data_IF_382266729565
#
_entry.id   IF_382266729565
#
_cell.length_a   1.000
_cell.length_b   1.000
_cell.length_c   1.000
_cell.angle_alpha   90.00
_cell.angle_beta   90.00
_cell.angle_gamma   90.00
#
_symmetry.space_group_name_H-M   'P 1'
#
loop_
_entity.id
_entity.type
_entity.pdbx_description
1 polymer ?
#
# COMPACT_ATOMS: atom_id res chain seq x y z
N UNK A 1 -24.65 13.03 7.09
CA UNK A 1 -24.54 12.30 7.24
C UNK A 1 -25.28 10.72 6.73
N UNK A 2 -25.17 10.31 5.55
CA UNK A 2 -26.26 9.84 4.49
C UNK A 2 -26.66 8.63 5.30
N UNK A 3 -27.68 8.41 5.18
CA UNK A 3 -27.61 6.23 6.36
C UNK A 3 -27.47 5.06 5.49
N UNK A 4 -27.11 5.81 4.37
CA UNK A 4 -26.32 4.33 3.44
C UNK A 4 -24.66 4.29 4.02
N UNK A 5 -24.07 5.46 4.65
CA UNK A 5 -22.70 5.03 5.27
C UNK A 5 -23.44 4.27 6.25
N UNK A 6 -24.14 4.33 7.36
CA UNK A 6 -24.40 3.38 8.46
C UNK A 6 -24.96 1.77 8.28
N UNK A 7 -25.45 1.72 6.61
CA UNK A 7 -25.87 0.26 6.35
C UNK A 7 -24.38 -0.06 5.88
N UNK A 8 -23.53 0.17 5.61
CA UNK A 8 -21.99 -0.03 4.52
C UNK A 8 -21.15 -0.61 5.79
N UNK A 9 -21.30 0.57 7.26
CA UNK A 9 -20.66 0.16 8.26
C UNK A 9 -21.38 -1.06 9.36
N UNK A 10 -22.39 -1.46 9.03
CA UNK A 10 -23.19 -2.31 9.75
C UNK A 10 -22.46 -4.24 9.64
N UNK A 11 -22.26 -4.95 10.39
CA UNK A 11 -21.51 -5.97 10.76
C UNK A 11 -21.89 -6.86 9.80
N UNK A 12 -22.91 -6.62 8.97
CA UNK A 12 -23.20 -7.71 7.84
C UNK A 12 -22.08 -7.54 6.39
N UNK A 13 -21.43 -6.41 6.36
CA UNK A 13 -20.37 -6.50 4.91
C UNK A 13 -19.30 -6.55 5.37
N UNK A 14 -19.17 -6.42 6.90
CA UNK A 14 -17.50 -6.55 7.41
C UNK A 14 -16.95 -7.87 7.11
N UNK A 15 -17.34 -9.00 6.74
CA UNK A 15 -16.72 -10.22 6.50
C UNK A 15 -16.66 -9.98 4.72
N UNK A 16 -17.15 -9.11 3.89
CA UNK A 16 -16.72 -9.25 2.74
C UNK A 16 -15.53 -8.00 2.49
N UNK A 17 -15.42 -7.03 3.47
CA UNK A 17 -14.72 -6.05 3.33
C UNK A 17 -13.56 -5.96 3.98
N UNK A 18 -12.83 -6.79 4.02
CA UNK A 18 -11.83 -7.33 5.20
C UNK A 18 -10.15 -6.93 4.15
N UNK A 19 -9.61 -6.75 4.46
CA UNK A 19 -8.10 -6.34 4.16
C UNK A 19 -7.15 -6.90 5.06
N UNK A 20 -6.24 -7.56 4.29
CA UNK A 20 -5.14 -8.35 5.02
C UNK A 20 -4.54 -7.37 6.22
N UNK A 21 -3.73 -8.13 7.39
CA UNK A 21 -3.40 -7.98 8.67
C UNK A 21 -1.99 -6.83 8.31
N UNK A 22 -1.23 -7.01 7.31
CA UNK A 22 -0.22 -6.18 6.73
C UNK A 22 -0.70 -5.03 6.65
N UNK A 23 -2.05 -4.54 5.55
CA UNK A 23 -2.41 -3.49 5.82
C UNK A 23 -3.03 -2.65 6.93
N UNK A 24 -2.49 -1.78 7.33
CA UNK A 24 -2.92 -0.70 8.75
C UNK A 24 -3.54 -0.06 8.05
N UNK A 25 -3.55 1.03 7.24
CA UNK A 25 -4.10 1.79 6.49
C UNK A 25 -5.99 1.81 6.94
N UNK A 26 -6.35 2.23 6.77
CA UNK A 26 -8.07 2.81 7.15
C UNK A 26 -8.49 1.85 7.91
N UNK A 27 -7.93 1.01 9.35
CA UNK A 27 -8.73 0.14 9.82
C UNK A 27 -9.00 0.57 11.20
N UNK A 28 -9.87 0.66 11.80
CA UNK A 28 -10.29 1.28 12.70
C UNK A 28 -9.25 0.90 14.19
N UNK A 29 -8.83 -0.21 14.25
CA UNK A 29 -7.60 -0.45 15.23
C UNK A 29 -6.42 -0.07 14.65
N UNK A 30 -6.17 0.05 14.00
CA UNK A 30 -4.40 0.10 13.47
C UNK A 30 -4.56 2.25 13.35
N UNK A 31 -2.97 2.27 13.64
CA UNK A 31 -2.74 3.87 13.40
C UNK A 31 -1.41 3.97 13.01
N UNK A 32 -1.17 5.16 12.26
CA UNK A 32 0.16 5.60 11.84
C UNK A 32 1.43 4.85 12.71
N UNK A 33 0.91 4.92 14.19
CA UNK A 33 2.35 4.51 15.04
C UNK A 33 2.00 3.24 15.03
N UNK A 34 1.20 1.84 14.99
CA UNK A 34 1.10 0.74 15.07
C UNK A 34 2.19 0.50 13.03
N UNK A 35 2.08 1.15 12.16
CA UNK A 35 2.44 0.95 11.13
C UNK A 35 4.02 1.14 11.50
N UNK A 36 4.18 2.06 11.97
CA UNK A 36 5.93 2.70 12.67
C UNK A 36 6.51 1.75 13.59
N UNK A 37 5.91 1.08 14.49
CA UNK A 37 5.88 -0.07 15.17
C UNK A 37 6.33 -0.92 14.87
N UNK A 38 5.29 -1.97 13.98
CA UNK A 38 5.72 -3.09 13.30
C UNK A 38 7.41 -3.17 12.68
N UNK A 39 7.27 -1.94 11.55
CA UNK A 39 8.59 -1.86 10.53
C UNK A 39 9.81 -1.56 11.95
N UNK A 40 9.86 -1.20 13.20
CA UNK A 40 10.85 -0.91 13.66
C UNK A 40 10.74 -2.10 14.39
N UNK A 41 9.76 -2.78 14.74
CA UNK A 41 10.34 -4.03 15.89
C UNK A 41 10.84 -5.09 14.87
N UNK A 42 10.95 -4.82 13.63
CA UNK A 42 11.11 -5.92 12.46
C UNK A 42 12.68 -5.44 12.30
N UNK A 43 12.84 -4.45 12.09
CA UNK A 43 14.39 -4.04 12.08
C UNK A 43 15.31 -3.92 13.49
N UNK A 44 14.83 -3.90 14.49
CA UNK A 44 14.99 -4.19 16.17
C UNK A 44 15.69 -5.70 15.85
N UNK A 45 14.77 -6.67 15.36
CA UNK A 45 15.32 -7.99 15.51
C UNK A 45 16.28 -8.06 14.52
N UNK A 46 16.22 -7.24 13.41
CA UNK A 46 17.34 -8.48 12.69
C UNK A 46 18.34 -7.45 13.04
N UNK A 47 18.62 -6.35 13.53
CA UNK A 47 19.81 -5.37 13.99
C UNK A 47 20.58 -6.22 15.60
N UNK A 48 19.42 -6.46 16.58
CA UNK A 48 19.84 -7.26 17.67
C UNK A 48 20.36 -8.82 17.26
N UNK A 49 20.32 -9.33 16.09
CA UNK A 49 20.73 -10.41 15.73
C UNK A 49 22.08 -10.41 14.54
N UNK A 50 22.17 -9.53 15.17
CA UNK A 50 23.88 -9.01 14.14
C UNK A 50 23.83 -8.67 12.20
N UNK A 51 22.74 -8.76 11.91
CA UNK A 51 22.24 -9.25 10.77
C UNK A 51 21.90 -7.47 9.69
N UNK A 52 21.48 -7.44 9.25
CA UNK A 52 20.99 -5.80 8.21
C UNK A 52 19.82 -6.22 7.21
N UNK A 53 19.25 -4.87 7.67
CA UNK A 53 17.75 -5.21 7.49
C UNK A 53 17.63 -3.63 6.11
N UNK A 54 17.71 -4.26 4.72
CA UNK A 54 17.31 -2.95 3.46
C UNK A 54 15.70 -2.91 3.29
N UNK A 55 15.57 -1.49 3.74
CA UNK A 55 13.87 -1.25 3.87
C UNK A 55 13.46 -0.59 2.48
N UNK A 56 12.55 -0.35 1.79
CA UNK A 56 12.49 -0.02 0.16
C UNK A 56 10.94 0.70 0.70
N UNK A 57 11.06 2.11 0.86
CA UNK A 57 9.36 2.84 0.24
C UNK A 57 8.69 2.73 -1.22
N UNK A 58 8.14 2.51 -1.49
CA UNK A 58 7.12 3.15 -2.51
C UNK A 58 6.17 3.54 -2.72
N UNK A 59 6.43 4.57 -3.26
CA UNK A 59 4.79 5.32 -3.30
C UNK A 59 4.25 5.42 -5.10
N UNK A 60 2.85 4.92 -4.88
CA UNK A 60 1.96 4.71 -5.88
C UNK A 60 1.75 5.81 -6.60
N UNK A 61 1.99 6.34 -7.43
CA UNK A 61 1.16 7.48 -8.52
C UNK A 61 -0.35 7.47 -8.39
N UNK A 62 -0.73 8.44 -8.01
CA UNK A 62 -2.19 8.81 -8.51
C UNK A 62 -3.14 7.54 -8.03
N UNK A 63 -2.95 6.99 -7.15
CA UNK A 63 -3.34 5.33 -6.33
C UNK A 63 -5.25 5.62 -6.57
N UNK A 64 -5.86 6.53 -6.05
CA UNK A 64 -7.03 6.94 -6.06
C UNK A 64 -7.49 7.74 -7.50
N UNK A 65 -6.93 7.75 -7.98
CA UNK A 65 -7.15 8.75 -9.75
C UNK A 65 -7.07 7.75 -10.82
N UNK A 66 -6.47 6.35 -10.34
CA UNK A 66 -6.12 5.24 -11.72
C UNK A 66 -6.87 4.06 -11.12
N UNK A 67 -7.44 4.13 -10.09
CA UNK A 67 -8.17 2.95 -9.43
C UNK A 67 -9.34 2.46 -10.76
N UNK A 68 -9.01 1.41 -11.28
CA UNK A 68 -10.19 0.51 -11.65
C UNK A 68 -11.30 -0.42 -10.94
N UNK A 69 -12.98 0.77 -11.97
CA UNK A 69 -13.98 0.36 -10.95
C UNK A 69 -14.07 -1.32 -10.88
N UNK A 70 -13.86 -1.45 -12.02
CA UNK A 70 -13.98 -3.44 -12.76
C UNK A 70 -13.22 -4.48 -12.20
N UNK A 71 -11.80 -4.05 -12.03
CA UNK A 71 -11.18 -4.66 -11.40
C UNK A 71 -11.82 -4.80 -9.78
N UNK A 72 -12.08 -3.63 -8.87
CA UNK A 72 -12.60 -4.01 -8.17
C UNK A 72 -13.89 -4.64 -7.46
N UNK A 73 -14.95 -4.38 -8.56
CA UNK A 73 -15.85 -5.31 -8.81
C UNK A 73 -15.67 -6.74 -8.94
N UNK A 74 -14.63 -7.46 -9.61
CA UNK A 74 -14.57 -8.30 -9.87
C UNK A 74 -13.88 -9.31 -8.50
N UNK A 75 -12.86 -8.33 -7.90
CA UNK A 75 -12.15 -8.82 -6.45
C UNK A 75 -13.33 -8.71 -5.47
N UNK A 76 -14.63 -7.85 -5.45
CA UNK A 76 -15.60 -7.88 -4.45
C UNK A 76 -16.68 -8.91 -4.81
N UNK A 77 -16.53 -9.87 -5.70
CA UNK A 77 -17.41 -11.18 -6.33
C UNK A 77 -16.32 -12.27 -6.20
N UNK A 78 -15.11 -11.97 -6.15
CA UNK A 78 -14.30 -13.39 -6.00
C UNK A 78 -13.91 -13.19 -4.18
N UNK A 79 -14.51 -12.44 -3.60
CA UNK A 79 -14.79 -12.39 -2.02
C UNK A 79 -16.55 -12.53 -1.54
N UNK A 80 -17.02 -13.36 -2.58
CA UNK A 80 -18.50 -13.73 -2.63
C UNK A 80 -19.78 -12.37 -2.07
N UNK A 81 -19.52 -11.25 -2.34
CA UNK A 81 -19.93 -10.35 -1.72
C UNK A 81 -21.47 -10.41 -2.57
N UNK A 82 -22.88 -10.48 -1.84
CA UNK A 82 -23.84 -10.58 -2.27
C UNK A 82 -24.43 -9.93 -3.51
N UNK A 83 -24.77 -10.35 -4.83
CA UNK A 83 -24.99 -9.48 -6.24
C UNK A 83 -25.74 -8.15 -5.84
N UNK A 84 -26.41 -8.45 -5.07
CA UNK A 84 -27.54 -7.13 -4.78
C UNK A 84 -26.13 -5.77 -4.55
N UNK A 85 -25.51 -6.25 -3.80
CA UNK A 85 -24.50 -5.02 -3.26
C UNK A 85 -23.35 -4.85 -4.31
N UNK A 86 -22.96 -5.66 -5.20
CA UNK A 86 -22.13 -5.80 -6.15
C UNK A 86 -22.63 -4.97 -7.14
N UNK A 87 -24.12 -4.73 -7.53
CA UNK A 87 -24.82 -3.85 -8.89
C UNK A 87 -25.45 -2.80 -7.82
N UNK A 88 -25.19 -2.66 -6.76
CA UNK A 88 -25.30 -1.58 -5.70
C UNK A 88 -23.94 -0.15 -6.35
N UNK A 89 -22.79 -1.11 -5.93
CA UNK A 89 -21.79 -0.30 -5.80
C UNK A 89 -21.08 -0.17 -7.31
N UNK A 90 -21.37 -0.58 -8.45
CA UNK A 90 -21.42 -0.69 -9.62
C UNK A 90 -22.18 0.44 -10.32
N UNK A 91 -23.41 0.61 -9.91
CA UNK A 91 -24.31 1.52 -10.04
C UNK A 91 -23.82 3.08 -9.23
N UNK A 92 -23.04 3.23 -8.11
CA UNK A 92 -22.53 4.19 -7.29
C UNK A 92 -21.00 4.46 -7.96
N UNK A 93 -20.17 3.55 -8.46
CA UNK A 93 -19.00 3.77 -9.19
C UNK A 93 -19.49 4.48 -10.31
N UNK A 94 -20.11 3.47 -11.33
CA UNK A 94 -20.66 4.35 -12.36
C UNK A 94 -21.16 5.65 -13.27
N UNK A 95 -21.62 6.29 -11.98
CA UNK A 95 -22.48 7.49 -12.27
C UNK A 95 -22.06 8.48 -11.27
N UNK A 96 -20.72 8.33 -11.18
CA UNK A 96 -19.61 9.69 -10.79
C UNK A 96 -20.10 10.81 -11.41
N UNK A 97 -20.75 11.84 -11.31
CA UNK A 97 -20.28 13.29 -11.77
C UNK A 97 -19.63 14.30 -11.01
N UNK A 98 -18.39 15.03 -11.52
CA UNK A 98 -17.96 15.95 -11.13
C UNK A 98 -18.06 17.37 -11.72
N UNK A 99 -17.93 18.49 -10.89
CA UNK A 99 -17.37 19.88 -11.09
C UNK A 99 -16.24 20.07 -10.59
N UNK A 100 -15.50 21.23 -11.10
CA UNK A 100 -13.97 21.95 -10.69
C UNK A 100 -14.48 23.47 -10.29
N UNK A 101 -14.07 23.68 -9.56
CA UNK A 101 -14.72 24.44 -8.80
C UNK A 101 -13.28 25.68 -9.04
N UNK A 102 -13.04 26.48 -9.31
CA UNK A 102 -12.01 27.06 -9.91
C UNK A 102 -12.44 29.05 -9.13
N UNK A 103 -11.87 29.60 -7.59
CA UNK A 103 -12.05 30.79 -7.76
C UNK A 103 -13.99 30.73 -7.44
N UNK A 104 -14.76 32.06 -7.98
CA UNK A 104 -16.26 32.36 -8.27
C UNK A 104 -16.69 31.32 -9.51
N UNK A 105 -15.68 30.47 -10.46
CA UNK A 105 -16.31 30.09 -11.79
C UNK A 105 -16.50 28.54 -11.53
N UNK A 106 -17.30 27.68 -11.85
CA UNK A 106 -17.67 26.11 -11.82
C UNK A 106 -17.95 26.04 -13.71
N UNK A 107 -17.12 24.39 -13.58
CA UNK A 107 -17.05 23.73 -15.16
C UNK A 107 -17.91 23.42 -15.31
N UNK A 108 -18.26 23.23 -15.93
CA UNK A 108 -19.56 22.13 -16.73
C UNK A 108 -19.61 21.03 -16.05
N UNK A 109 -20.70 20.47 -15.75
CA UNK A 109 -20.70 18.77 -15.08
C UNK A 109 -19.77 18.05 -16.17
N UNK A 110 -19.01 16.72 -15.64
CA UNK A 110 -18.83 15.69 -16.16
C UNK A 110 -18.25 14.38 -15.10
N UNK A 111 -18.70 13.21 -16.35
CA UNK A 111 -18.37 11.88 -15.70
C UNK A 111 -17.12 11.61 -15.14
N UNK A 112 -16.66 11.02 -13.96
CA UNK A 112 -15.77 10.50 -13.71
C UNK A 112 -16.09 8.91 -14.02
N UNK A 113 -14.67 8.14 -14.76
CA UNK A 113 -14.96 6.98 -15.97
C UNK A 113 -13.71 5.75 -15.02
N UNK A 114 -12.72 6.77 -14.15
CA UNK A 114 -12.21 6.10 -13.28
C UNK A 114 -11.83 6.43 -12.04
N UNK A 115 -11.17 6.05 -10.78
CA UNK A 115 -10.54 6.59 -9.59
C UNK A 115 -11.84 6.48 -8.63
N UNK A 116 -11.76 6.83 -7.29
CA UNK A 116 -12.61 6.84 -6.56
C UNK A 116 -12.69 8.02 -5.69
N UNK A 117 -13.92 8.64 -5.11
CA UNK A 117 -13.78 9.94 -4.33
C UNK A 117 -12.73 9.85 -3.49
N UNK A 118 -12.24 10.86 -3.51
CA UNK A 118 -11.39 11.46 -2.50
C UNK A 118 -12.41 12.11 -1.22
N UNK A 119 -11.95 11.55 -0.01
CA UNK A 119 -12.84 12.02 1.27
C UNK A 119 -14.42 11.35 0.99
N UNK A 120 -14.56 10.15 0.06
CA UNK A 120 -15.32 9.21 0.30
C UNK A 120 -15.38 8.11 1.35
N UNK A 121 -16.53 7.81 2.19
CA UNK A 121 -16.27 6.90 3.38
C UNK A 121 -15.58 5.30 2.73
N UNK A 122 -16.09 5.19 1.89
CA UNK A 122 -16.10 4.08 1.13
C UNK A 122 -14.86 3.58 0.09
N UNK A 123 -14.12 4.86 -0.01
CA UNK A 123 -12.81 5.12 -0.96
C UNK A 123 -11.97 4.02 -0.25
N UNK A 124 -11.26 4.54 0.82
CA UNK A 124 -10.24 3.86 1.54
C UNK A 124 -10.35 2.47 1.59
N UNK A 125 -11.93 1.57 1.90
CA UNK A 125 -12.07 0.55 2.32
C UNK A 125 -11.99 -0.22 0.73
N UNK A 126 -12.11 0.08 -0.23
CA UNK A 126 -11.88 0.01 -1.57
C UNK A 126 -10.77 -0.32 -2.00
N UNK A 127 -10.24 0.82 -1.72
CA UNK A 127 -8.71 0.87 -2.18
C UNK A 127 -7.94 -0.51 -1.35
N UNK A 128 -8.10 -0.54 0.05
CA UNK A 128 -7.26 -1.64 0.56
C UNK A 128 -7.74 -3.09 -0.14
N UNK A 129 -9.08 -3.65 -0.44
CA UNK A 129 -9.65 -4.65 -1.10
C UNK A 129 -8.72 -4.49 -2.59
N UNK A 130 -8.87 -3.33 -3.16
CA UNK A 130 -8.01 -3.35 -4.43
C UNK A 130 -6.46 -3.51 -4.57
N UNK A 131 -5.86 -3.37 -3.55
CA UNK A 131 -4.41 -3.74 -3.62
C UNK A 131 -3.94 -5.28 -2.77
N UNK A 132 -5.31 -5.88 -2.03
CA UNK A 132 -5.11 -6.31 -0.93
C UNK A 132 -4.45 -7.96 -1.45
N UNK A 133 -4.46 -8.27 -3.46
CA UNK A 133 -3.72 -9.24 -3.24
C UNK A 133 -2.52 -9.05 -3.84
N UNK A 134 -1.66 -8.23 -3.80
CA UNK A 134 -0.29 -7.29 -3.46
C UNK A 134 0.28 -8.25 -2.73
N UNK A 135 -0.22 -7.99 -1.19
CA UNK A 135 0.03 -9.05 0.02
C UNK A 135 0.65 -10.33 -0.06
N UNK A 136 -0.40 -10.94 -0.71
CA UNK A 136 -0.95 -12.44 -0.48
C UNK A 136 0.56 -12.83 -1.79
N UNK A 137 0.72 -12.45 -2.94
CA UNK A 137 1.95 -12.29 -3.99
C UNK A 137 3.14 -12.27 -3.23
N UNK A 138 3.44 -11.63 -2.54
CA UNK A 138 4.66 -11.13 -1.85
C UNK A 138 4.97 -12.05 -0.46
N UNK A 139 3.88 -12.30 0.08
CA UNK A 139 3.81 -13.24 1.39
C UNK A 139 4.43 -15.07 0.99
N UNK A 140 3.75 -14.77 -0.32
CA UNK A 140 4.32 -16.22 -1.29
C UNK A 140 5.80 -16.38 -2.14
N UNK A 141 6.49 -15.41 -1.91
CA UNK A 141 8.02 -15.12 -2.26
C UNK A 141 8.96 -16.06 -1.65
N UNK A 142 8.45 -16.90 -0.69
CA UNK A 142 9.96 -17.23 0.39
C UNK A 142 10.97 -16.39 1.02
N UNK A 143 10.97 -14.71 0.51
CA UNK A 143 11.76 -14.14 0.61
C UNK A 143 11.24 -12.69 1.58
N UNK A 144 13.00 -11.93 2.27
CA UNK A 144 12.16 -10.81 2.79
C UNK A 144 12.38 -11.02 4.18
N UNK A 145 11.67 -10.33 5.27
CA UNK A 145 11.93 -10.47 6.55
C UNK A 145 11.02 -11.22 7.68
N UNK A 146 11.45 -12.24 8.18
CA UNK A 146 10.64 -12.82 9.28
C UNK A 146 10.94 -12.97 10.32
N UNK A 147 10.19 -12.79 11.46
CA UNK A 147 10.27 -12.38 13.05
C UNK A 147 9.75 -13.83 13.44
N UNK A 148 10.28 -14.91 14.42
CA UNK A 148 10.03 -16.59 14.27
C UNK A 148 8.83 -17.34 13.42
N UNK A 149 8.77 -16.96 12.39
CA UNK A 149 8.35 -17.70 11.45
C UNK A 149 7.32 -17.29 10.72
N UNK A 150 7.20 -15.64 11.52
CA UNK A 150 5.48 -14.89 11.04
C UNK A 150 6.46 -14.31 9.81
N UNK A 151 5.79 -14.03 8.61
CA UNK A 151 6.37 -12.93 7.70
C UNK A 151 5.98 -11.74 7.93
N UNK A 152 6.94 -11.30 8.00
CA UNK A 152 7.13 -9.31 8.35
C UNK A 152 7.62 -8.65 7.04
N UNK A 153 7.69 -9.25 5.92
CA UNK A 153 8.86 -8.44 5.02
C UNK A 153 7.48 -7.18 3.92
N UNK A 154 6.39 -7.03 4.38
CA UNK A 154 5.64 -6.03 3.27
C UNK A 154 4.83 -5.62 4.62
N UNK A 155 4.20 -4.34 4.67
CA UNK A 155 3.69 -3.73 5.30
C UNK A 155 2.58 -2.18 4.13
N UNK A 156 1.46 -2.19 4.33
CA UNK A 156 0.85 -1.52 3.84
C UNK A 156 0.41 -0.15 5.13
N UNK A 157 0.16 1.22 4.38
CA UNK A 157 -0.66 2.16 5.31
C UNK A 157 -0.58 3.18 3.93
N UNK A 158 -1.95 2.87 3.53
CA UNK A 158 -3.20 3.46 2.34
C UNK A 158 -2.35 3.10 1.37
N UNK A 159 -1.74 4.26 0.33
CA UNK A 159 -1.13 3.96 -0.51
C UNK A 159 0.69 3.65 -0.69
N UNK A 160 0.95 4.17 0.67
CA UNK A 160 2.67 3.60 0.74
C UNK A 160 2.93 2.32 1.26
N UNK A 161 3.79 2.02 0.58
CA UNK A 161 4.12 0.84 0.34
C UNK A 161 5.42 0.65 1.42
N UNK A 162 6.01 -0.06 2.43
CA UNK A 162 7.23 -0.92 3.16
C UNK A 162 7.50 -1.95 2.93
N UNK A 163 8.72 -2.59 2.38
CA UNK A 163 9.09 -3.72 1.80
C UNK A 163 10.63 -3.74 2.86
N UNK A 164 10.88 -4.64 3.58
CA UNK A 164 11.76 -5.05 4.21
C UNK A 164 12.41 -6.48 3.72
N UNK A 165 13.93 -6.83 3.98
CA UNK A 165 14.60 -7.80 3.34
C UNK A 165 15.86 -7.58 3.54
N UNK A 166 16.70 -8.85 4.61
CA UNK A 166 17.98 -8.92 5.23
C UNK A 166 18.94 -8.79 3.87
N UNK A 167 17.93 -9.36 2.60
CA UNK A 167 19.77 -9.38 1.21
C UNK A 167 18.91 -8.00 0.30
N UNK A 168 19.60 -7.40 -0.46
CA UNK A 168 18.96 -6.53 -1.90
C UNK A 168 18.55 -7.88 -2.42
N UNK A 169 19.03 -8.76 -2.98
CA UNK A 169 18.49 -9.37 -4.10
C UNK A 169 17.25 -10.01 -3.73
N UNK A 170 17.26 -9.86 -2.02
CA UNK A 170 15.28 -10.56 -2.17
C UNK A 170 14.65 -9.04 -2.00
N UNK A 171 15.06 -7.49 -1.70
CA UNK A 171 14.49 -6.65 -1.69
C UNK A 171 14.47 -6.70 -3.05
N UNK A 172 14.97 -6.78 -3.94
CA UNK A 172 14.67 -6.43 -5.66
C UNK A 172 13.54 -7.24 -6.67
N UNK A 173 13.59 -8.90 -5.30
CA UNK A 173 12.93 -9.70 -6.20
C UNK A 173 11.19 -9.22 -5.78
N UNK A 174 10.95 -9.03 -4.29
CA UNK A 174 10.15 -8.17 -3.91
C UNK A 174 9.10 -6.96 -4.83
N UNK A 175 10.52 -6.21 -4.99
CA UNK A 175 10.43 -5.07 -5.99
C UNK A 175 9.47 -4.69 -7.25
N UNK A 176 10.10 -6.18 -8.13
CA UNK A 176 9.63 -6.73 -9.39
C UNK A 176 8.65 -7.16 -9.17
N UNK A 177 7.82 -8.30 -7.91
CA UNK A 177 6.83 -8.60 -7.87
C UNK A 177 5.83 -7.21 -7.51
N UNK A 178 5.58 -6.65 -7.07
CA UNK A 178 5.02 -5.17 -6.54
C UNK A 178 4.70 -4.66 -7.99
N UNK A 179 5.79 -4.77 -8.82
CA UNK A 179 5.77 -3.96 -9.95
C UNK A 179 4.49 -4.17 -11.46
N UNK A 180 4.72 -5.57 -11.17
CA UNK A 180 4.10 -6.41 -11.59
C UNK A 180 2.87 -6.66 -11.52
N UNK A 181 2.05 -6.51 -10.00
CA UNK A 181 0.92 -6.74 -9.60
C UNK A 181 0.28 -5.48 -9.59
N UNK A 182 1.18 -4.14 -9.21
CA UNK A 182 0.80 -3.00 -9.79
C UNK A 182 0.03 -2.83 -10.73
N UNK A 183 1.34 -2.86 -11.96
CA UNK A 183 0.81 -2.87 -13.52
C UNK A 183 -0.57 -3.42 -13.84
N UNK A 184 -0.70 -4.76 -13.33
CA UNK A 184 -1.79 -5.51 -13.43
C UNK A 184 -3.02 -4.67 -13.37
N UNK A 185 -2.84 -3.36 -11.71
CA UNK A 185 -3.70 -3.05 -11.32
C UNK A 185 -4.41 -1.65 -11.74
N UNK A 186 -3.70 -1.70 -13.28
CA UNK A 186 -3.26 -0.13 -13.99
C UNK A 186 -2.84 1.07 -13.20
N UNK A 187 -1.92 0.88 -11.87
CA UNK A 187 -1.45 1.27 -10.61
C UNK A 187 0.05 1.22 -11.36
N UNK A 188 0.64 2.75 -11.19
CA UNK A 188 2.35 2.65 -11.26
C UNK A 188 3.00 3.39 -10.22
N UNK A 189 4.20 2.84 -9.96
CA UNK A 189 5.27 2.97 -9.06
C UNK A 189 5.99 4.63 -9.24
N UNK A 190 6.12 5.59 -8.44
CA UNK A 190 6.36 6.74 -8.23
C UNK A 190 7.95 6.56 -8.23
N UNK A 191 8.75 6.35 -8.77
CA UNK A 191 10.59 6.13 -8.68
C UNK A 191 11.24 7.15 -8.04
N UNK A 192 10.66 8.75 -8.67
CA UNK A 192 11.77 9.63 -7.73
C UNK A 192 11.19 10.07 -6.34
N UNK A 193 10.16 9.40 -5.93
CA UNK A 193 9.70 9.39 -4.55
C UNK A 193 10.24 8.03 -3.58
N UNK A 194 9.96 6.90 -4.42
CA UNK A 194 10.67 5.72 -3.82
C UNK A 194 11.60 5.87 -3.70
N UNK A 195 12.63 5.16 -2.49
CA UNK A 195 13.46 5.23 -1.79
C UNK A 195 14.08 3.88 -1.10
N UNK A 196 15.62 3.74 -1.03
CA UNK A 196 15.93 2.52 -0.17
C UNK A 196 16.67 3.23 0.94
N UNK A 197 16.80 2.33 2.00
CA UNK A 197 17.55 2.73 2.89
C UNK A 197 18.45 1.56 3.96
N UNK A 198 19.32 1.27 4.41
CA UNK A 198 19.98 0.06 4.84
C UNK A 198 20.33 0.53 6.62
N UNK A 199 19.71 -0.31 7.27
CA UNK A 199 20.19 -0.17 8.93
C UNK A 199 20.85 -1.39 9.25
N UNK A 200 21.84 -1.71 10.45
CA UNK A 200 22.29 -2.42 11.04
C UNK A 200 24.01 -2.40 10.18
N UNK A 201 24.78 -3.64 10.97
CA UNK A 201 26.21 -3.56 10.88
C UNK A 201 26.88 -3.16 9.07
N UNK A 202 25.87 -3.55 8.28
CA UNK A 202 26.45 -3.15 6.67
C UNK A 202 25.60 -1.67 6.02
N UNK A 203 25.49 -0.65 6.85
CA UNK A 203 24.77 0.17 6.88
C UNK A 203 25.35 1.37 5.68
N UNK A 204 26.70 1.50 6.02
CA UNK A 204 27.38 2.50 4.82
C UNK A 204 27.73 1.78 3.61
N UNK A 205 27.86 -0.40 3.60
CA UNK A 205 28.46 -0.80 2.90
C UNK A 205 27.29 0.29 1.61
N UNK A 206 28.20 -0.09 0.27
CA UNK A 206 27.52 0.72 -0.87
C UNK A 206 26.90 -0.46 -1.66
N UNK A 207 25.72 -0.32 -1.48
CA UNK A 207 24.21 -1.43 -2.04
C UNK A 207 24.36 -1.72 -3.73
N UNK A 208 24.53 -3.09 -4.00
CA UNK A 208 24.08 -3.04 -5.28
C UNK A 208 22.72 -2.60 -5.61
N UNK A 209 22.63 -1.55 -7.07
CA UNK A 209 21.61 -1.03 -7.30
C UNK A 209 19.95 -1.96 -7.50
N UNK A 210 19.43 -1.02 -6.86
CA UNK A 210 18.19 -1.69 -7.18
C UNK A 210 17.15 -1.02 -8.25
N UNK A 211 16.44 -1.46 -8.91
CA UNK A 211 15.66 -1.01 -10.28
C UNK A 211 14.09 -1.16 -10.23
N UNK A 212 13.76 -0.43 -11.00
CA UNK A 212 12.04 -0.63 -11.11
C UNK A 212 11.95 -0.16 -12.46
N UNK A 213 11.48 -1.26 -13.41
CA UNK A 213 11.57 -1.19 -14.62
C UNK A 213 13.11 -0.16 -15.23
N UNK A 214 14.30 -0.79 -15.22
CA UNK A 214 15.50 -0.71 -15.30
C UNK A 214 16.09 0.45 -14.95
N UNK A 215 15.11 1.39 -14.25
CA UNK A 215 15.63 2.85 -13.69
C UNK A 215 15.62 2.74 -11.95
N UNK A 216 16.55 3.05 -11.67
CA UNK A 216 17.45 2.87 -10.41
C UNK A 216 16.80 3.63 -9.24
N UNK A 217 16.40 3.50 -8.09
CA UNK A 217 16.10 4.15 -7.17
C UNK A 217 17.25 3.88 -5.86
N UNK A 218 17.52 5.44 -5.17
CA UNK A 218 18.05 6.24 -4.48
C UNK A 218 18.09 5.86 -3.11
N UNK A 219 19.61 4.84 -3.12
CA UNK A 219 19.82 4.35 -1.48
C UNK A 219 19.84 6.04 -0.40
N UNK A 220 19.38 6.06 0.18
CA UNK A 220 19.20 7.54 1.34
C UNK A 220 19.34 7.00 2.93
N UNK A 221 20.53 7.97 3.31
CA UNK A 221 20.56 8.56 4.91
C UNK A 221 19.46 8.58 5.92
N UNK A 222 18.26 8.75 4.96
CA UNK A 222 16.88 9.65 5.97
C UNK A 222 15.82 9.01 4.92
N UNK A 223 14.71 8.09 5.46
CA UNK A 223 13.82 7.63 4.76
C UNK A 223 12.52 8.33 5.87
N UNK A 224 11.94 9.19 4.93
CA UNK A 224 10.43 9.44 5.17
C UNK A 224 9.02 8.55 5.16
N UNK A 225 8.89 8.06 6.09
CA UNK A 225 7.50 7.17 6.04
C UNK A 225 6.31 7.55 7.02
N UNK A 226 5.20 7.49 6.59
CA UNK A 226 4.01 8.11 7.28
C UNK A 226 4.45 9.30 8.75
N UNK A 227 4.77 10.04 7.86
CA UNK A 227 5.28 11.86 8.88
C UNK A 227 6.93 11.51 9.68
N UNK A 228 7.01 9.99 9.98
CA UNK A 228 8.64 9.82 11.02
C UNK A 228 9.40 9.80 9.60
N UNK A 229 10.68 10.33 10.22
CA UNK A 229 12.02 10.11 9.90
C UNK A 229 12.92 8.80 10.42
N UNK A 230 13.25 7.88 9.51
CA UNK A 230 14.10 6.68 9.70
C UNK A 230 15.60 7.52 9.22
N UNK A 231 16.40 6.71 10.43
CA UNK A 231 18.13 7.33 10.15
C UNK A 231 18.58 5.81 10.02
N UNK A 232 19.74 5.59 8.62
CA UNK A 232 20.79 4.76 8.35
C UNK A 232 21.58 4.60 9.50
N UNK A 233 21.85 3.76 10.03
CA UNK A 233 22.13 3.38 11.47
C UNK A 233 23.16 2.02 11.70
N UNK A 234 24.09 1.95 12.61
CA UNK A 234 23.97 0.36 13.33
C UNK A 234 23.01 0.23 14.31
N UNK A 235 22.51 0.81 14.71
CA UNK A 235 21.29 1.01 15.57
C UNK A 235 19.76 1.65 14.87
N UNK A 236 18.92 0.88 14.87
CA UNK A 236 17.68 1.61 14.30
C UNK A 236 17.28 2.35 15.72
N UNK A 237 17.29 4.26 15.72
CA UNK A 237 16.89 5.06 16.30
C UNK A 237 15.38 5.78 15.43
#
# INVERSE_FOLDING_TARGET
TCSYCKIVGTIRLQKYLYGSDHQLGFKQISSCAHAIYVVRKTVEYYVSNDSTVNICTLDISKAFDKFNNHCLLLKLMKRRLPVNFVVLFQRWLCNVFIKVRWGSCLSKLFRLFSGVRQGGILSPVFFCIYIDDLINKISHLDTGCFIRGFFSAIWLYADDIVLLSATVSGLQHMINACVQELDYLDLSVNILKSRCMRVGRRFKSIGTRVVINGSPIDWCDELGYIGMIFKSSTVFM
#
